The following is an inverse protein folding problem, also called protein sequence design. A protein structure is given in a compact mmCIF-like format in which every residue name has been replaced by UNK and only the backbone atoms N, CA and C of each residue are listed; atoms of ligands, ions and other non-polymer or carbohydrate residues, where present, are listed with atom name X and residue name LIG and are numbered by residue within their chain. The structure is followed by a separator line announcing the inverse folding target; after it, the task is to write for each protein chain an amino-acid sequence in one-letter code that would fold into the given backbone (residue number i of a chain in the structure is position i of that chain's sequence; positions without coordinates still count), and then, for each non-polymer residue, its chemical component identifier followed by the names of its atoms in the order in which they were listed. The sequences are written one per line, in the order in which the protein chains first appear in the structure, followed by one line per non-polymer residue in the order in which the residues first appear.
data_IF_598918829337
#
_entry.id   IF_598918829337
#
_cell.length_a   1.000
_cell.length_b   1.000
_cell.length_c   1.000
_cell.angle_alpha   90.00
_cell.angle_beta   90.00
_cell.angle_gamma   90.00
#
_symmetry.space_group_name_H-M   'P 1'
#
loop_
_entity.id
_entity.type
_entity.pdbx_description
1 polymer ?
#
# COMPACT_ATOMS: atom_id res chain seq x y z
N UNK A 1 -0.04 9.69 -0.98
CA UNK A 1 1.29 11.28 -0.94
C UNK A 1 0.02 11.98 0.16
N UNK A 2 -1.28 12.50 -0.88
CA UNK A 2 -2.20 13.58 -0.18
C UNK A 2 -2.38 13.68 1.53
N UNK A 3 -2.76 12.21 2.04
CA UNK A 3 -3.13 11.95 3.11
C UNK A 3 -1.98 12.23 3.96
N UNK A 4 -0.60 11.78 3.34
CA UNK A 4 0.72 12.02 4.57
C UNK A 4 1.05 13.67 4.59
N UNK A 5 0.52 14.14 3.30
CA UNK A 5 0.88 15.84 3.20
C UNK A 5 0.52 16.15 4.49
N UNK A 6 -1.24 15.54 4.49
CA UNK A 6 -1.88 16.58 5.22
C UNK A 6 -1.77 16.12 6.97
N UNK A 7 -0.88 15.18 6.79
CA UNK A 7 0.08 14.91 8.39
C UNK A 7 1.29 15.94 8.48
N UNK A 8 1.43 16.90 7.54
CA UNK A 8 2.60 17.32 7.37
C UNK A 8 3.91 16.63 7.19
N UNK A 9 3.62 15.63 5.91
CA UNK A 9 4.66 14.61 5.22
C UNK A 9 5.21 13.96 6.25
N UNK A 10 4.94 13.77 7.42
CA UNK A 10 5.49 13.12 8.42
C UNK A 10 4.92 12.04 9.35
N UNK A 11 4.16 11.79 8.67
CA UNK A 11 3.15 10.56 9.11
C UNK A 11 2.86 9.36 8.45
N UNK A 12 2.39 8.04 9.40
CA UNK A 12 2.90 6.37 9.24
C UNK A 12 1.19 6.39 8.68
N UNK A 13 0.45 5.01 7.92
CA UNK A 13 -0.63 4.87 8.04
C UNK A 13 -0.17 3.33 8.60
N UNK A 14 -1.13 3.01 9.40
CA UNK A 14 -0.62 1.44 9.80
C UNK A 14 -1.79 0.54 8.61
N UNK A 15 -1.13 -0.31 8.13
CA UNK A 15 -1.96 -1.25 7.04
C UNK A 15 -1.67 -2.76 7.81
N UNK A 16 -1.49 -2.72 8.55
CA UNK A 16 -1.51 -3.86 9.28
C UNK A 16 -0.41 -4.36 10.84
N UNK A 17 -1.42 -4.82 12.20
CA UNK A 17 -0.84 -4.84 13.19
C UNK A 17 -1.54 -6.07 13.57
N UNK A 18 -0.95 -7.43 14.07
CA UNK A 18 -0.92 -8.83 14.61
C UNK A 18 -0.30 -9.65 14.08
N UNK A 19 -0.42 -10.85 14.32
CA UNK A 19 -0.32 -12.50 14.25
C UNK A 19 0.88 -12.24 12.94
N UNK A 20 2.25 -12.70 12.99
CA UNK A 20 2.74 -12.56 11.79
C UNK A 20 2.20 -14.26 11.38
N UNK A 21 1.52 -14.91 11.97
CA UNK A 21 1.16 -15.98 11.43
C UNK A 21 0.84 -16.40 9.89
N UNK A 22 0.01 -15.17 8.93
CA UNK A 22 0.31 -14.96 7.95
C UNK A 22 0.94 -14.87 7.00
N UNK A 23 2.14 -14.91 7.33
CA UNK A 23 3.50 -15.41 6.85
C UNK A 23 4.17 -16.59 6.76
N UNK A 24 3.80 -17.34 7.97
CA UNK A 24 3.69 -18.83 7.79
C UNK A 24 3.95 -19.43 6.63
N UNK A 25 5.04 -19.92 6.68
CA UNK A 25 5.47 -20.72 5.20
C UNK A 25 5.01 -19.86 3.79
N UNK A 26 5.20 -19.23 3.92
CA UNK A 26 5.29 -18.09 2.83
C UNK A 26 6.16 -17.70 1.99
N UNK A 27 7.44 -17.54 2.81
CA UNK A 27 9.12 -17.13 2.19
C UNK A 27 9.48 -18.50 1.92
N UNK A 28 9.74 -19.47 2.69
CA UNK A 28 10.40 -20.31 2.66
C UNK A 28 9.50 -21.99 3.15
N UNK A 29 9.87 -22.83 2.75
CA UNK A 29 9.07 -24.59 3.23
C UNK A 29 10.37 -25.18 3.27
N UNK A 30 10.08 -26.15 4.21
CA UNK A 30 11.30 -27.00 4.48
C UNK A 30 11.20 -28.34 3.66
N UNK A 31 12.39 -28.06 2.85
CA UNK A 31 12.31 -29.09 1.15
C UNK A 31 11.47 -28.74 0.41
N UNK A 32 11.39 -26.93 -0.27
CA UNK A 32 10.82 -26.59 -1.03
C UNK A 32 11.45 -26.89 -2.85
N UNK A 33 13.05 -27.27 -2.22
CA UNK A 33 13.94 -26.75 -2.90
C UNK A 33 14.99 -27.93 -3.32
N UNK A 34 14.74 -28.85 -4.16
CA UNK A 34 15.84 -29.94 -4.17
C UNK A 34 16.94 -29.70 -5.35
N UNK A 35 18.17 -29.31 -3.98
CA UNK A 35 19.71 -28.64 -4.69
C UNK A 35 20.33 -29.84 -5.20
N UNK A 36 19.61 -31.04 -4.63
CA UNK A 36 20.78 -32.75 -5.27
C UNK A 36 20.34 -32.70 -6.60
N UNK A 37 18.70 -32.70 -7.02
CA UNK A 37 18.30 -32.85 -8.34
C UNK A 37 19.06 -31.96 -8.92
N UNK A 38 19.27 -30.24 -9.11
CA UNK A 38 19.64 -29.16 -10.06
C UNK A 38 21.28 -29.38 -10.24
N UNK A 39 21.66 -29.65 -8.99
CA UNK A 39 23.78 -30.02 -9.17
C UNK A 39 23.90 -30.97 -9.91
N UNK A 40 22.79 -32.32 -10.46
CA UNK A 40 22.88 -33.51 -10.99
C UNK A 40 22.85 -33.14 -11.88
N UNK A 41 22.15 -31.97 -13.07
CA UNK A 41 21.60 -31.68 -14.16
C UNK A 41 23.11 -30.87 -15.34
N UNK A 42 23.22 -31.45 -16.51
CA UNK A 42 24.73 -31.04 -16.84
C UNK A 42 24.31 -30.63 -18.06
N UNK A 43 22.57 -30.27 -18.46
CA UNK A 43 21.95 -29.10 -19.55
C UNK A 43 21.60 -28.09 -18.74
N UNK A 44 22.02 -26.55 -19.52
CA UNK A 44 21.62 -25.12 -18.94
C UNK A 44 20.14 -25.18 -19.57
N UNK A 45 19.63 -26.01 -19.84
CA UNK A 45 17.95 -25.46 -20.40
C UNK A 45 17.47 -26.33 -19.21
N UNK A 46 17.72 -28.02 -19.27
CA UNK A 46 16.85 -28.83 -18.56
C UNK A 46 17.32 -28.36 -16.89
N UNK A 47 18.08 -27.10 -17.02
CA UNK A 47 18.64 -27.07 -15.14
C UNK A 47 17.54 -25.75 -15.07
N UNK A 48 17.20 -24.92 -15.88
CA UNK A 48 16.69 -23.94 -15.69
C UNK A 48 15.16 -24.12 -15.68
N UNK A 49 14.77 -25.45 -16.40
CA UNK A 49 13.51 -25.96 -16.53
C UNK A 49 13.00 -26.30 -15.40
N UNK A 50 14.20 -26.92 -14.61
CA UNK A 50 14.16 -27.61 -12.92
C UNK A 50 13.73 -26.10 -11.95
N UNK A 51 14.47 -25.36 -12.27
CA UNK A 51 14.65 -24.17 -11.63
C UNK A 51 12.98 -23.71 -11.36
N UNK A 52 12.24 -23.74 -12.16
CA UNK A 52 11.00 -23.18 -12.91
C UNK A 52 10.13 -23.72 -12.28
N UNK A 53 10.29 -25.10 -12.41
CA UNK A 53 9.62 -26.30 -11.89
C UNK A 53 9.56 -26.12 -10.40
N UNK A 54 10.78 -26.15 -9.78
CA UNK A 54 10.87 -25.73 -8.44
C UNK A 54 10.33 -24.31 -7.63
N UNK A 55 9.57 -23.71 -8.65
CA UNK A 55 9.56 -22.46 -8.19
C UNK A 55 10.41 -20.90 -7.25
N UNK A 56 11.31 -21.47 -8.01
CA UNK A 56 12.52 -20.31 -7.66
C UNK A 56 12.37 -19.01 -7.74
N UNK A 57 12.54 -17.97 -7.02
CA UNK A 57 11.75 -16.49 -7.35
C UNK A 57 12.78 -16.02 -9.18
N UNK A 58 11.83 -15.23 -9.31
CA UNK A 58 12.46 -14.44 -10.96
C UNK A 58 12.75 -13.18 -11.11
N UNK A 59 13.40 -12.98 -10.09
CA UNK A 59 14.22 -11.40 -9.70
C UNK A 59 15.35 -11.00 -10.75
N UNK A 60 15.49 -9.61 -10.11
CA UNK A 60 17.00 -9.21 -10.43
C UNK A 60 18.18 -10.25 -9.68
N UNK A 61 18.29 -11.31 -8.93
CA UNK A 61 19.59 -12.01 -8.31
C UNK A 61 19.51 -12.68 -9.16
N UNK A 62 18.15 -13.94 -9.80
CA UNK A 62 18.08 -14.95 -10.74
C UNK A 62 18.76 -14.71 -11.90
N UNK A 63 18.31 -13.26 -12.18
CA UNK A 63 18.85 -13.16 -13.48
C UNK A 63 20.51 -12.39 -13.36
N UNK A 64 20.96 -12.23 -12.33
CA UNK A 64 22.04 -12.29 -12.49
C UNK A 64 22.89 -13.38 -12.52
N UNK A 65 22.31 -14.44 -11.55
CA UNK A 65 22.81 -16.01 -11.67
C UNK A 65 22.61 -16.86 -12.93
N UNK A 66 21.72 -16.20 -13.57
CA UNK A 66 21.97 -17.04 -15.21
C UNK A 66 22.89 -16.52 -16.27
N UNK A 67 22.99 -15.02 -16.04
CA UNK A 67 24.15 -14.38 -16.91
C UNK A 67 25.87 -15.22 -16.30
N UNK A 68 25.55 -14.84 -14.90
CA UNK A 68 27.21 -15.64 -14.22
C UNK A 68 27.31 -16.99 -15.00
N UNK A 69 26.10 -18.33 -15.19
CA UNK A 69 26.69 -19.44 -15.02
C UNK A 69 26.19 -19.63 -16.72
N UNK A 70 25.34 -19.33 -17.43
CA UNK A 70 24.18 -19.35 -18.67
C UNK A 70 24.89 -18.04 -19.58
N UNK A 71 25.64 -17.74 -19.58
CA UNK A 71 25.96 -15.93 -20.74
C UNK A 71 25.56 -16.24 -21.95
N UNK A 72 24.80 -15.47 -22.22
CA UNK A 72 24.66 -15.40 -23.97
C UNK A 72 25.43 -15.13 -24.72
N UNK A 73 25.56 -16.30 -25.80
CA UNK A 73 26.74 -16.08 -26.79
C UNK A 73 26.49 -14.68 -27.53
N UNK A 74 27.72 -14.87 -27.43
CA UNK A 74 28.07 -13.48 -28.51
C UNK A 74 27.36 -13.10 -30.13
N UNK A 75 27.68 -14.41 -30.19
CA UNK A 75 26.54 -14.93 -31.99
C UNK A 75 24.96 -14.68 -31.66
N UNK A 76 24.68 -14.94 -30.82
CA UNK A 76 23.24 -14.37 -30.45
C UNK A 76 22.68 -12.77 -30.70
N UNK A 77 24.03 -12.37 -29.43
CA UNK A 77 24.25 -10.93 -29.64
C UNK A 77 24.01 -10.53 -31.07
N UNK A 78 25.03 -10.58 -31.98
CA UNK A 78 25.10 -10.31 -33.01
C UNK A 78 24.69 -10.67 -33.86
N UNK A 79 23.46 -11.77 -33.94
CA UNK A 79 22.33 -11.95 -34.68
C UNK A 79 21.22 -11.50 -34.18
N UNK A 80 21.13 -9.98 -33.17
CA UNK A 80 20.32 -9.32 -32.98
C UNK A 80 18.80 -10.20 -32.01
N UNK A 81 19.48 -11.29 -31.29
CA UNK A 81 18.41 -11.85 -30.13
C UNK A 81 18.82 -10.73 -28.75
N UNK A 82 17.87 -10.67 -28.01
CA UNK A 82 17.79 -9.94 -27.25
C UNK A 82 17.67 -11.11 -25.80
N UNK A 83 18.39 -10.63 -24.75
CA UNK A 83 18.43 -11.58 -23.44
C UNK A 83 17.46 -12.27 -23.33
N UNK A 84 15.89 -11.29 -23.35
CA UNK A 84 14.42 -11.74 -22.81
C UNK A 84 14.04 -13.06 -23.58
N UNK A 85 14.82 -12.67 -24.65
CA UNK A 85 14.26 -13.77 -25.97
C UNK A 85 15.33 -15.20 -25.49
N UNK A 86 16.53 -15.18 -25.22
CA UNK A 86 17.32 -16.16 -24.88
C UNK A 86 17.17 -16.94 -23.75
N UNK A 87 16.77 -15.97 -22.26
CA UNK A 87 16.14 -17.06 -21.05
C UNK A 87 14.74 -17.38 -21.19
N UNK A 88 13.62 -17.06 -21.97
CA UNK A 88 12.21 -18.10 -21.66
C UNK A 88 12.71 -18.84 -22.64
N UNK A 89 13.63 -18.97 -23.58
CA UNK A 89 13.47 -20.66 -24.70
C UNK A 89 14.71 -20.67 -25.30
N UNK A 90 15.75 -21.40 -23.97
CA UNK A 90 17.51 -21.62 -24.13
C UNK A 90 16.97 -22.79 -24.90
N UNK A 91 16.46 -23.47 -25.16
CA UNK A 91 16.04 -24.75 -26.00
C UNK A 91 16.27 -24.86 -26.97
N UNK A 92 15.79 -23.20 -27.42
CA UNK A 92 15.54 -22.83 -28.88
C UNK A 92 17.12 -22.18 -29.22
N UNK A 93 18.39 -22.14 -28.89
CA UNK A 93 19.33 -22.06 -29.11
C UNK A 93 20.92 -23.17 -29.13
N UNK A 94 21.56 -22.97 -29.70
CA UNK A 94 22.79 -24.08 -29.96
C UNK A 94 23.92 -23.14 -28.34
N UNK A 95 23.48 -24.46 -26.91
CA UNK A 95 24.55 -24.02 -25.84
C UNK A 95 25.89 -24.58 -25.87
N UNK A 96 26.27 -25.75 -26.88
CA UNK A 96 27.17 -26.53 -27.00
C UNK A 96 28.68 -25.78 -26.46
N UNK A 97 28.27 -24.21 -26.67
CA UNK A 97 30.10 -23.59 -26.43
C UNK A 97 29.77 -23.17 -25.06
N UNK A 98 28.63 -23.30 -24.26
CA UNK A 98 28.63 -22.97 -22.59
C UNK A 98 29.09 -24.01 -21.59
N UNK A 99 30.54 -23.64 -21.05
CA UNK A 99 30.74 -24.52 -19.82
C UNK A 99 29.35 -24.13 -18.78
N UNK A 100 28.56 -25.51 -18.57
CA UNK A 100 28.04 -25.04 -17.65
C UNK A 100 28.20 -25.95 -16.24
N UNK A 101 28.59 -24.90 -15.18
CA UNK A 101 28.72 -25.48 -13.83
C UNK A 101 27.80 -25.17 -12.85
N UNK A 102 26.85 -26.30 -12.62
CA UNK A 102 25.92 -26.65 -12.01
C UNK A 102 25.94 -26.82 -10.54
N UNK A 103 27.62 -27.07 -10.04
CA UNK A 103 27.49 -27.14 -8.81
C UNK A 103 27.65 -25.55 -8.53
N UNK A 104 28.74 -25.08 -8.76
CA UNK A 104 28.94 -23.52 -8.59
C UNK A 104 27.12 -22.70 -8.86
N UNK A 105 26.67 -22.66 -9.48
CA UNK A 105 25.23 -22.48 -9.55
C UNK A 105 24.40 -22.74 -8.34
N UNK A 106 23.98 -23.99 -7.89
CA UNK A 106 23.78 -24.27 -7.19
C UNK A 106 23.99 -24.24 -5.42
N UNK A 107 25.87 -23.88 -5.32
CA UNK A 107 26.17 -22.92 -4.34
C UNK A 107 25.72 -21.30 -4.00
N UNK A 108 25.91 -20.68 -5.30
CA UNK A 108 25.18 -19.51 -5.26
C UNK A 108 23.49 -19.26 -5.27
N UNK A 109 23.05 -20.08 -5.57
CA UNK A 109 21.80 -20.15 -4.94
C UNK A 109 20.98 -20.67 -3.51
N UNK A 110 21.89 -21.04 -2.95
CA UNK A 110 22.43 -21.57 -1.38
C UNK A 110 22.27 -20.06 -1.02
N UNK A 111 23.89 -19.58 -1.22
CA UNK A 111 23.95 -18.16 -0.47
C UNK A 111 22.86 -17.37 -0.40
N UNK A 112 22.87 -16.62 -1.82
CA UNK A 112 21.65 -15.42 -2.24
C UNK A 112 20.68 -16.02 -2.35
N UNK A 113 20.21 -16.85 -2.52
CA UNK A 113 18.52 -16.85 -2.65
C UNK A 113 17.62 -17.89 -1.48
N UNK A 114 18.20 -19.13 -1.10
CA UNK A 114 17.56 -19.65 0.23
C UNK A 114 18.21 -19.76 1.42
N UNK A 115 19.23 -19.20 1.42
CA UNK A 115 19.67 -18.97 3.00
C UNK A 115 19.21 -17.48 3.10
N UNK A 116 18.80 -16.60 2.84
CA UNK A 116 18.32 -15.13 3.22
C UNK A 116 16.78 -15.94 3.04
N UNK A 117 15.94 -16.24 2.45
CA UNK A 117 14.51 -16.68 2.58
C UNK A 117 14.65 -17.45 3.69
N UNK A 118 15.25 -18.60 4.15
CA UNK A 118 14.94 -19.23 5.38
C UNK A 118 15.05 -18.31 6.47
N UNK A 119 16.58 -17.44 6.56
CA UNK A 119 16.51 -16.41 7.99
C UNK A 119 15.47 -16.13 7.79
N UNK A 120 14.89 -15.31 7.04
CA UNK A 120 13.78 -14.01 6.96
C UNK A 120 12.10 -14.89 7.32
N UNK A 121 12.15 -16.26 7.02
CA UNK A 121 10.96 -17.22 7.62
C UNK A 121 11.36 -17.46 8.86
N UNK A 122 12.28 -18.00 9.56
CA UNK A 122 13.12 -18.32 10.59
C UNK A 122 13.00 -16.86 11.14
N UNK A 123 12.88 -15.48 11.22
CA UNK A 123 12.62 -14.00 11.61
C UNK A 123 11.41 -14.10 11.71
N UNK A 124 10.36 -14.58 11.17
CA UNK A 124 8.67 -14.50 11.10
C UNK A 124 8.08 -15.48 12.13
N UNK A 125 8.61 -16.55 11.76
CA UNK A 125 8.28 -17.68 12.66
C UNK A 125 9.07 -17.60 14.32
N UNK A 126 10.04 -16.49 14.75
CA UNK A 126 10.18 -16.08 15.66
C UNK A 126 9.51 -15.53 16.62
N UNK A 127 8.94 -14.35 15.73
CA UNK A 127 8.40 -13.17 15.97
C UNK A 127 6.67 -13.32 15.66
N UNK A 128 6.06 -13.70 16.87
CA UNK A 128 4.40 -13.57 17.03
C UNK A 128 3.86 -12.47 16.25
N UNK A 129 4.34 -11.59 16.46
CA UNK A 129 3.73 -9.93 15.95
C UNK A 129 4.23 -9.31 14.86
N UNK A 130 3.54 -9.18 13.88
CA UNK A 130 3.78 -7.73 12.92
C UNK A 130 3.27 -6.83 12.63
N UNK A 131 3.58 -5.64 12.71
CA UNK A 131 3.40 -4.21 12.20
C UNK A 131 3.46 -4.34 10.61
N UNK A 132 3.03 -3.32 9.85
CA UNK A 132 3.38 -2.61 8.57
C UNK A 132 2.49 -1.52 8.61
N UNK A 133 3.72 -0.77 8.25
CA UNK A 133 3.77 0.71 8.45
C UNK A 133 3.87 1.24 6.26
N UNK A 134 2.60 2.03 6.52
CA UNK A 134 3.28 2.62 5.14
C UNK A 134 3.18 3.75 5.33
N UNK A 135 3.95 4.78 4.23
CA UNK A 135 4.34 6.45 3.97
C UNK A 135 4.28 6.74 2.73
N UNK A 136 4.36 7.62 2.32
CA UNK A 136 4.62 8.72 1.13
C UNK A 136 5.20 10.01 1.54
N UNK A 137 6.68 10.09 1.64
CA UNK A 137 6.81 11.40 1.74
C UNK A 137 8.04 12.08 0.68
N UNK A 138 7.10 12.92 0.74
CA UNK A 138 7.98 13.91 -0.74
C UNK A 138 9.51 14.12 -0.60
N UNK A 139 10.57 14.28 -1.71
CA UNK A 139 11.98 14.64 -1.32
C UNK A 139 12.34 15.98 -0.01
N UNK A 140 11.56 16.68 -0.45
CA UNK A 140 11.39 18.23 0.47
C UNK A 140 11.26 18.01 1.76
N UNK A 141 10.38 16.68 2.20
CA UNK A 141 9.68 16.36 3.68
C UNK A 141 10.47 15.21 3.92
N UNK A 142 11.58 14.75 3.46
CA UNK A 142 12.52 13.92 3.81
C UNK A 142 13.84 14.50 4.90
N UNK A 143 13.27 15.39 5.48
CA UNK A 143 14.36 16.03 6.54
C UNK A 143 14.44 14.97 7.79
N UNK A 144 13.94 14.51 8.18
CA UNK A 144 13.80 13.57 9.61
C UNK A 144 13.35 12.37 9.38
N UNK A 145 15.03 11.64 10.22
CA UNK A 145 14.81 9.62 10.26
C UNK A 145 13.81 9.79 11.30
N UNK A 146 12.72 8.63 11.30
CA UNK A 146 11.63 8.04 11.87
C UNK A 146 12.61 6.92 12.80
N UNK A 147 11.28 6.97 14.21
CA UNK A 147 11.94 6.29 15.30
C UNK A 147 11.00 5.59 15.65
N UNK A 148 10.78 4.01 15.47
CA UNK A 148 9.54 3.32 16.05
C UNK A 148 10.18 2.64 17.41
N UNK A 149 8.63 3.02 17.87
CA UNK A 149 8.55 2.24 19.69
C UNK A 149 7.06 1.71 19.91
N UNK A 150 7.29 0.69 20.10
CA UNK A 150 6.32 -0.02 20.89
C UNK A 150 5.17 0.28 21.67
N UNK A 151 4.01 0.46 21.35
CA UNK A 151 2.89 0.70 22.14
C UNK A 151 2.18 -0.30 22.52
N UNK A 152 1.81 -1.23 23.83
CA UNK A 152 1.52 -2.47 24.19
C UNK A 152 0.00 -2.23 24.36
N UNK A 153 -0.35 -0.76 24.51
CA UNK A 153 -2.10 -0.47 24.78
C UNK A 153 -3.03 -0.07 23.14
N UNK A 154 -2.21 -0.48 22.18
CA UNK A 154 -3.00 -0.63 20.86
C UNK A 154 -3.38 -2.01 20.67
N UNK A 155 -4.53 -1.92 19.69
CA UNK A 155 -5.34 -2.78 19.23
C UNK A 155 -5.24 -3.35 17.89
N UNK A 156 -4.75 -4.73 17.73
CA UNK A 156 -5.40 -5.26 16.21
C UNK A 156 -4.69 -4.47 15.21
N UNK A 157 -5.03 -4.01 14.11
CA UNK A 157 -5.08 -3.59 12.67
C UNK A 157 -5.50 -4.77 11.59
N UNK A 158 -6.80 -5.27 11.58
CA UNK A 158 -6.56 -5.64 9.95
C UNK A 158 -6.03 -5.53 8.77
N UNK A 159 -5.20 -6.53 8.06
CA UNK A 159 -4.68 -6.40 6.59
C UNK A 159 -6.05 -6.19 5.39
N UNK A 160 -7.37 -6.28 6.01
CA UNK A 160 -8.37 -6.03 5.12
C UNK A 160 -9.00 -5.12 5.56
N UNK A 161 -9.02 -4.14 4.38
CA UNK A 161 -10.17 -2.36 4.92
C UNK A 161 -11.64 -2.61 4.46
N UNK A 162 -11.98 -2.77 5.19
CA UNK A 162 -13.59 -2.56 4.02
C UNK A 162 -14.42 -1.33 4.83
N UNK A 163 -15.46 -0.86 4.10
CA UNK A 163 -16.37 -0.24 4.57
C UNK A 163 -17.59 -0.40 3.97
N UNK A 164 -18.70 0.36 4.51
CA UNK A 164 -20.39 0.22 4.12
C UNK A 164 -20.76 1.32 3.57
N UNK A 165 -20.58 1.74 2.30
CA UNK A 165 -21.02 3.13 1.61
C UNK A 165 -22.54 2.88 1.64
N UNK A 166 -23.53 3.66 2.34
CA UNK A 166 -25.04 4.10 2.01
C UNK A 166 -25.36 5.75 1.28
N UNK A 167 -25.80 5.56 0.00
CA UNK A 167 -26.12 6.25 -0.56
C UNK A 167 -27.25 6.76 0.07
N UNK A 168 -28.05 8.25 0.08
CA UNK A 168 -29.25 9.04 0.54
C UNK A 168 -29.72 9.79 -0.71
N UNK A 169 -30.30 9.30 -1.19
CA UNK A 169 -31.38 9.94 -2.59
C UNK A 169 -32.06 11.22 -1.82
N UNK A 170 -31.71 12.00 -3.35
CA UNK A 170 -32.88 13.37 -3.25
C UNK A 170 -34.67 13.00 -3.17
N UNK A 171 -34.76 13.43 -2.32
CA UNK A 171 -36.63 13.20 -2.09
C UNK A 171 -37.58 13.44 -3.20
N UNK A 172 -37.13 14.65 -3.57
CA UNK A 172 -37.70 14.96 -5.07
C UNK A 172 -37.48 14.42 -6.27
N UNK A 173 -36.04 14.04 -6.26
CA UNK A 173 -35.44 13.28 -7.33
C UNK A 173 -34.34 12.02 -6.94
N UNK A 174 -35.17 10.80 -6.89
CA UNK A 174 -34.43 9.99 -6.41
C UNK A 174 -33.43 9.00 -7.05
N UNK A 175 -32.93 10.17 -9.09
CA UNK A 175 -32.00 9.48 -9.50
C UNK A 175 -30.84 10.45 -9.07
N UNK A 176 -30.94 11.26 -8.18
CA UNK A 176 -29.95 12.32 -7.46
C UNK A 176 -29.61 11.74 -6.07
N UNK A 177 -28.24 11.45 -5.82
CA UNK A 177 -27.63 11.42 -4.32
C UNK A 177 -27.42 12.60 -3.67
N UNK A 178 -27.98 12.93 -2.45
CA UNK A 178 -27.21 13.87 -2.16
C UNK A 178 -26.31 13.57 -1.12
N UNK A 179 -26.31 12.88 -0.41
CA UNK A 179 -25.09 11.98 0.50
C UNK A 179 -24.54 10.63 0.30
N UNK A 180 -23.11 10.28 0.75
CA UNK A 180 -23.13 8.98 0.50
C UNK A 180 -22.33 9.29 2.32
N UNK A 181 -22.95 8.09 2.72
CA UNK A 181 -22.33 7.72 4.24
C UNK A 181 -21.58 6.63 4.32
N UNK A 182 -20.30 6.71 4.30
CA UNK A 182 -19.25 5.81 4.55
C UNK A 182 -19.27 5.45 6.13
N UNK A 183 -19.53 4.20 6.14
CA UNK A 183 -19.27 3.72 7.68
C UNK A 183 -17.91 2.82 7.23
N UNK A 184 -16.97 2.86 8.60
CA UNK A 184 -15.73 1.96 8.31
C UNK A 184 -16.01 1.15 9.30
N UNK A 185 -15.11 -0.07 9.29
CA UNK A 185 -15.45 -0.86 10.30
C UNK A 185 -14.92 -1.02 11.40
N UNK A 186 -14.20 -0.14 11.62
CA UNK A 186 -14.52 0.60 13.26
C UNK A 186 -15.42 1.39 14.00
N UNK A 187 -16.35 1.28 12.76
CA UNK A 187 -17.69 2.41 12.71
C UNK A 187 -17.62 3.85 13.09
N UNK A 188 -16.48 4.25 12.78
CA UNK A 188 -16.17 4.97 12.33
C UNK A 188 -17.35 5.35 10.74
N UNK A 189 -17.81 7.03 10.83
CA UNK A 189 -18.40 7.43 9.48
C UNK A 189 -17.48 8.81 8.86
N UNK A 190 -17.65 8.65 7.49
CA UNK A 190 -17.80 10.01 6.75
C UNK A 190 -18.89 10.15 5.41
N UNK A 191 -19.66 11.70 5.60
CA UNK A 191 -20.54 11.78 4.98
C UNK A 191 -19.75 12.07 3.74
N UNK A 192 -19.81 12.11 2.74
CA UNK A 192 -19.84 13.06 1.41
C UNK A 192 -20.76 13.55 0.75
N UNK A 193 -20.89 15.06 0.97
CA UNK A 193 -21.97 15.85 0.26
C UNK A 193 -22.08 15.65 -1.33
N UNK A 194 -23.15 15.69 -1.91
CA UNK A 194 -23.64 15.71 -3.16
C UNK A 194 -23.48 17.02 -3.32
N UNK A 195 -24.29 16.98 -4.79
CA UNK A 195 -25.53 16.41 -5.47
C UNK A 195 -23.99 15.10 -6.43
N UNK A 196 -24.44 13.71 -6.48
CA UNK A 196 -23.88 13.12 -7.27
C UNK A 196 -25.04 12.74 -8.33
N UNK A 197 -25.05 13.52 -9.62
CA UNK A 197 -25.38 12.65 -10.83
C UNK A 197 -25.37 11.34 -11.51
N UNK A 198 -26.22 10.61 -11.33
CA UNK A 198 -26.01 8.72 -11.84
C UNK A 198 -24.90 8.06 -11.67
N UNK A 199 -24.78 7.24 -10.04
CA UNK A 199 -24.11 6.35 -9.94
C UNK A 199 -24.74 5.20 -11.16
N UNK A 200 -23.87 5.25 -11.90
CA UNK A 200 -23.83 4.27 -13.36
C UNK A 200 -22.03 3.71 -13.24
N UNK A 201 -21.86 2.73 -12.52
CA UNK A 201 -20.73 1.98 -12.34
C UNK A 201 -20.50 0.66 -13.75
N UNK A 202 -20.94 1.16 -15.06
CA UNK A 202 -20.72 0.55 -16.05
C UNK A 202 -20.51 1.59 -17.32
N UNK A 203 -20.67 3.06 -17.48
CA UNK A 203 -20.86 3.57 -18.39
C UNK A 203 -19.24 4.24 -18.17
N UNK A 204 -18.73 3.51 -18.71
CA UNK A 204 -17.01 3.58 -18.81
C UNK A 204 -16.42 5.12 -18.97
N UNK A 205 -16.41 6.12 -17.94
CA UNK A 205 -16.18 7.33 -18.02
C UNK A 205 -14.58 6.74 -16.80
N UNK A 206 -14.04 8.39 -16.74
CA UNK A 206 -12.78 8.25 -16.33
C UNK A 206 -13.41 8.22 -14.82
N UNK A 207 -12.40 7.38 -13.96
CA UNK A 207 -12.62 7.88 -12.46
C UNK A 207 -12.67 8.96 -12.16
N UNK A 208 -14.46 9.76 -11.87
CA UNK A 208 -14.59 10.68 -11.29
C UNK A 208 -14.10 10.77 -9.81
N UNK A 209 -13.39 11.37 -9.38
CA UNK A 209 -13.63 12.18 -7.94
C UNK A 209 -14.65 12.65 -7.37
N UNK A 210 -15.16 11.51 -6.49
CA UNK A 210 -16.50 12.17 -5.88
C UNK A 210 -16.65 13.02 -5.08
N UNK A 211 -15.78 13.06 -4.38
CA UNK A 211 -15.20 13.92 -3.25
C UNK A 211 -14.10 14.89 -2.95
N UNK A 212 -13.62 15.52 -4.18
CA UNK A 212 -12.94 16.48 -4.48
C UNK A 212 -12.16 17.55 -3.20
N UNK A 213 -13.47 18.30 -2.87
CA UNK A 213 -13.29 18.76 -1.36
C UNK A 213 -12.87 18.09 -0.29
N UNK A 214 -13.31 16.72 0.41
CA UNK A 214 -13.07 16.28 1.00
C UNK A 214 -11.59 16.16 1.38
N UNK A 215 -10.82 16.14 2.98
CA UNK A 215 -9.33 15.83 2.91
C UNK A 215 -9.31 13.73 2.76
N UNK A 216 -8.22 14.39 2.07
CA UNK A 216 -7.20 12.91 1.56
C UNK A 216 -7.36 12.13 2.95
N UNK A 217 -7.00 12.43 4.03
CA UNK A 217 -7.36 11.62 5.47
C UNK A 217 -8.55 11.88 6.20
N UNK A 218 -8.86 10.48 6.80
CA UNK A 218 -10.14 10.32 7.38
C UNK A 218 -10.20 10.75 8.56
N UNK A 219 -8.42 10.65 9.13
CA UNK A 219 -8.46 11.32 10.80
C UNK A 219 -6.68 11.45 10.83
N UNK A 220 -6.47 12.12 11.85
CA UNK A 220 -5.01 11.76 12.25
C UNK A 220 -4.79 11.90 13.57
N UNK A 221 -3.21 11.56 13.86
CA UNK A 221 -3.71 10.70 15.35
C UNK A 221 -2.62 10.73 15.70
N UNK A 222 -1.93 11.29 17.20
CA UNK A 222 -0.82 11.21 17.62
C UNK A 222 -0.78 10.04 18.56
N UNK A 223 0.33 9.26 18.57
CA UNK A 223 0.55 7.67 18.99
C UNK A 223 1.61 8.21 19.89
N UNK A 224 1.42 7.77 21.23
CA UNK A 224 2.25 7.56 22.33
C UNK A 224 2.92 6.02 22.62
N UNK A 225 3.89 5.99 23.02
CA UNK A 225 4.03 4.76 23.71
C UNK A 225 3.62 4.17 24.25
N UNK A 226 2.33 4.74 24.92
CA UNK A 226 1.43 4.16 25.94
C UNK A 226 0.26 4.71 25.63
N UNK A 227 -1.11 4.21 26.35
CA UNK A 227 -2.46 4.66 25.92
C UNK A 227 -2.83 4.49 24.15
N UNK A 228 -3.99 5.10 24.48
CA UNK A 228 -4.87 5.41 23.14
C UNK A 228 -4.29 6.15 22.43
N UNK A 229 -4.66 6.07 20.94
CA UNK A 229 -4.34 7.45 20.13
C UNK A 229 -5.07 8.72 20.39
N UNK A 230 -4.45 10.08 20.33
CA UNK A 230 -5.23 11.47 20.27
C UNK A 230 -5.59 11.91 19.03
N UNK A 231 -6.77 12.06 18.59
CA UNK A 231 -7.16 12.76 17.81
C UNK A 231 -6.42 14.23 17.52
N UNK A 232 -5.62 14.57 16.42
CA UNK A 232 -5.15 15.81 16.03
C UNK A 232 -6.34 16.49 14.72
N UNK A 233 -6.89 17.76 15.39
CA UNK A 233 -7.30 18.60 14.35
C UNK A 233 -6.74 18.90 13.23
N UNK A 234 -6.97 18.81 12.10
CA UNK A 234 -6.12 19.09 10.82
C UNK A 234 -5.82 20.57 10.98
N UNK A 235 -6.08 21.89 11.84
CA UNK A 235 -5.78 22.71 12.02
C UNK A 235 -4.52 22.88 12.47
N UNK A 236 -3.85 22.13 14.05
CA UNK A 236 -2.99 22.13 14.35
C UNK A 236 -1.99 21.15 13.75
N UNK A 237 -1.89 20.33 13.37
CA UNK A 237 -1.00 19.53 12.56
C UNK A 237 0.47 20.01 12.76
N UNK A 238 0.46 21.49 12.00
CA UNK A 238 1.77 22.17 11.59
C UNK A 238 2.30 22.45 12.76
N UNK A 239 1.38 22.82 14.07
CA UNK A 239 2.25 23.09 15.30
C UNK A 239 2.69 21.76 16.29
N UNK A 240 1.97 21.08 15.86
CA UNK A 240 1.91 19.19 16.58
C UNK A 240 3.05 18.69 15.64
N UNK A 241 3.66 19.20 14.55
CA UNK A 241 4.87 18.84 13.74
C UNK A 241 6.33 19.38 14.15
N UNK A 242 5.95 20.61 14.33
CA UNK A 242 6.78 21.65 14.57
C UNK A 242 7.10 21.48 16.10
N UNK A 243 6.55 20.97 16.98
CA UNK A 243 6.88 20.24 18.44
C UNK A 243 7.10 19.08 17.83
N UNK A 244 6.97 18.36 17.48
CA UNK A 244 7.59 16.66 17.48
C UNK A 244 9.39 17.01 17.15
N UNK A 245 9.42 18.04 16.32
CA UNK A 245 10.87 18.40 16.41
C UNK A 245 11.62 18.51 17.26
N UNK A 246 11.46 19.11 18.50
CA UNK A 246 12.26 19.36 19.58
C UNK A 246 11.60 19.11 20.55
N UNK A 247 10.28 18.17 20.97
CA UNK A 247 10.51 17.69 22.48
C UNK A 247 10.03 16.07 21.87
N UNK A 248 9.76 15.28 22.88
CA UNK A 248 9.25 13.72 22.52
C UNK A 248 8.00 13.86 22.59
N UNK A 249 7.25 12.70 21.72
CA UNK A 249 6.14 12.88 21.33
C UNK A 249 5.38 12.66 22.81
N UNK A 250 5.49 12.27 23.96
CA UNK A 250 4.79 12.34 25.45
C UNK A 250 4.46 13.50 25.29
N UNK A 251 5.11 14.29 25.27
CA UNK A 251 5.37 15.87 25.82
C UNK A 251 4.15 16.52 24.88
N UNK A 252 4.63 16.04 23.89
CA UNK A 252 3.63 17.11 22.84
C UNK A 252 2.37 16.59 22.45
N UNK A 253 1.94 15.21 23.26
CA UNK A 253 0.44 14.76 23.21
C UNK A 253 0.08 15.00 24.33
N UNK A 254 0.54 15.55 25.24
CA UNK A 254 -0.03 16.03 26.83
C UNK A 254 -0.73 17.21 26.13
N UNK A 255 -0.19 18.45 25.36
CA UNK A 255 -0.33 19.40 25.07
C UNK A 255 -0.73 19.44 24.48
N UNK A 256 -0.97 18.96 23.13
CA UNK A 256 -2.48 18.64 22.53
C UNK A 256 -3.59 18.17 23.49
N UNK A 257 -3.47 17.21 24.22
CA UNK A 257 -4.91 17.00 25.16
C UNK A 257 -4.89 17.58 26.27
N UNK A 258 -4.12 18.59 26.62
CA UNK A 258 -4.07 20.26 28.02
C UNK A 258 -4.47 21.02 26.98
N UNK A 259 -4.61 21.43 25.08
CA UNK A 259 -4.86 22.39 25.14
C UNK A 259 -3.59 23.82 24.87
N UNK A 260 -2.59 23.17 24.96
CA UNK A 260 -1.17 24.02 25.34
C UNK A 260 -0.84 24.43 23.60
N UNK A 261 -1.18 23.14 22.69
CA UNK A 261 -1.33 23.42 21.53
C UNK A 261 -2.38 23.64 20.87
N UNK A 262 -2.69 24.67 19.97
CA UNK A 262 -4.09 24.80 19.54
C UNK A 262 -4.16 25.06 18.50
N UNK A 263 -5.40 25.26 17.55
CA UNK A 263 -5.15 25.64 16.08
C UNK A 263 -4.65 27.14 16.23
N UNK A 264 -3.80 27.84 15.16
CA UNK A 264 -4.08 29.40 15.31
C UNK A 264 -5.22 29.83 15.45
N UNK A 265 -5.33 30.99 15.53
CA UNK A 265 -6.54 31.92 15.39
C UNK A 265 -6.78 32.23 14.51
N UNK A 266 -8.28 31.57 13.93
CA UNK A 266 -8.95 31.66 12.90
C UNK A 266 -8.70 33.22 12.88
N UNK A 267 -8.40 34.28 11.83
CA UNK A 267 -8.60 35.29 11.34
C UNK A 267 -9.84 35.02 10.80
N UNK A 268 -10.95 35.18 11.14
CA UNK A 268 -12.56 35.61 10.66
C UNK A 268 -11.86 36.76 9.86
N UNK A 269 -12.10 36.42 8.26
CA UNK A 269 -12.09 37.74 7.12
C UNK A 269 -13.57 38.02 7.28
N UNK A 270 -13.80 38.85 8.11
CA UNK A 270 -15.45 39.66 8.14
C UNK A 270 -16.29 39.30 6.68
N UNK A 271 -16.45 38.57 6.11
CA UNK A 271 -17.56 38.25 4.66
C UNK A 271 -18.35 38.50 5.05
N UNK A 272 -19.31 39.29 4.65
CA UNK A 272 -20.36 39.90 4.45
C UNK A 272 -21.74 39.07 5.10
N UNK A 273 -22.60 39.82 5.48
CA UNK A 273 -23.93 39.29 6.08
C UNK A 273 -24.60 39.05 4.77
N UNK A 274 -25.25 37.50 4.91
CA UNK A 274 -26.08 37.26 4.44
C UNK A 274 -27.18 36.46 5.58
N UNK A 275 -28.19 37.30 5.02
CA UNK A 275 -29.29 36.95 5.97
C UNK A 275 -29.59 35.32 6.56
N UNK A 276 -30.94 35.01 7.22
CA UNK A 276 -31.42 33.89 7.29
C UNK A 276 -31.48 32.84 6.28
N UNK A 277 -32.14 31.41 6.46
CA UNK A 277 -33.26 30.70 7.06
C UNK A 277 -32.87 29.78 7.81
N UNK A 278 -33.20 29.32 9.16
CA UNK A 278 -33.64 28.05 9.85
C UNK A 278 -34.92 27.44 9.24
N UNK A 279 -34.62 26.12 8.94
CA UNK A 279 -35.89 25.43 8.74
C UNK A 279 -35.69 23.96 9.68
N UNK A 280 -36.77 24.20 10.48
CA UNK A 280 -37.47 22.92 11.42
C UNK A 280 -38.76 22.00 11.00
N UNK A 281 -38.63 20.92 11.17
CA UNK A 281 -39.81 20.29 10.78
C UNK A 281 -39.31 19.03 9.79
N UNK A 282 -39.84 17.95 10.03
CA UNK A 282 -40.93 17.39 11.16
C UNK A 282 -41.72 16.38 10.44
N UNK A 283 -41.17 15.08 9.85
CA UNK A 283 -42.22 14.27 9.29
C UNK A 283 -42.35 13.53 9.51
N UNK A 284 -42.74 12.06 10.29
CA UNK A 284 -42.58 10.68 10.24
C UNK A 284 -43.68 10.26 8.81
N UNK A 285 -42.77 9.31 7.87
CA UNK A 285 -43.20 8.01 7.23
C UNK A 285 -42.65 7.14 6.74
N UNK A 286 -43.10 6.02 7.31
CA UNK A 286 -42.16 4.71 7.49
C UNK A 286 -43.25 3.79 5.83
N UNK A 287 -42.16 3.44 5.32
CA UNK A 287 -42.48 1.79 4.75
C UNK A 287 -40.53 1.22 4.07
N UNK A 288 -40.54 0.02 3.60
CA UNK A 288 -39.52 -0.07 2.90
C UNK A 288 -39.05 -0.76 1.72
N UNK A 289 -37.77 -0.51 1.37
CA UNK A 289 -37.63 -1.19 -0.19
C UNK A 289 -36.11 -1.68 -0.06
N UNK A 290 -36.18 -3.17 0.20
CA UNK A 290 -35.29 -3.74 -0.29
C UNK A 290 -34.01 -3.17 -1.43
N UNK A 291 -33.23 -3.44 -1.57
CA UNK A 291 -32.04 -4.30 -3.04
C UNK A 291 -30.54 -4.20 -2.57
N UNK A 292 -29.87 -5.04 -2.63
CA UNK A 292 -28.55 -4.97 -3.24
C UNK A 292 -27.07 -4.57 -2.46
N UNK A 293 -26.62 -4.89 -1.78
CA UNK A 293 -25.22 -4.47 -1.20
C UNK A 293 -24.21 -5.18 -2.58
N UNK A 294 -23.63 -4.38 -2.83
CA UNK A 294 -22.08 -5.28 -3.74
C UNK A 294 -21.24 -4.58 -3.07
N UNK A 295 -19.76 -5.35 -2.74
CA UNK A 295 -18.66 -5.41 -2.77
C UNK A 295 -17.99 -4.48 -3.08
N UNK A 296 -16.97 -3.56 -2.94
CA UNK A 296 -15.91 -3.45 -3.39
C UNK A 296 -14.69 -2.98 -2.37
N UNK A 297 -13.72 -4.24 -2.55
CA UNK A 297 -12.44 -3.61 -2.77
C UNK A 297 -11.75 -3.16 -4.07
N UNK A 298 -10.67 -2.56 -4.27
CA UNK A 298 -9.82 -2.11 -5.16
C UNK A 298 -8.27 -1.69 -4.34
N UNK A 299 -7.85 -2.74 -5.00
CA UNK A 299 -5.90 -2.26 -4.91
C UNK A 299 -5.76 -1.78 -6.27
N UNK A 300 -5.06 -0.58 -6.00
CA UNK A 300 -4.49 0.38 -7.29
C UNK A 300 -3.02 0.23 -7.87
N UNK A 301 -2.71 -0.50 -8.70
CA UNK A 301 -1.61 -0.23 -9.75
C UNK A 301 -1.26 0.25 -10.55
N UNK A 302 -1.13 1.66 -10.52
CA UNK A 302 -0.82 2.46 -11.49
C UNK A 302 0.55 2.08 -12.71
N UNK A 303 0.48 1.94 -13.88
CA UNK A 303 1.45 2.13 -14.75
C UNK A 303 1.03 3.53 -15.89
N UNK A 304 1.87 4.04 -15.63
CA UNK A 304 1.77 5.22 -16.87
C UNK A 304 2.50 4.37 -18.18
N UNK A 305 1.86 4.62 -19.54
CA UNK A 305 2.69 4.73 -20.77
C UNK A 305 2.27 6.19 -21.27
N UNK A 306 4.04 6.60 -21.35
CA UNK A 306 4.42 7.69 -22.06
C UNK A 306 3.46 7.91 -23.05
N UNK A 307 3.25 8.78 -24.04
CA UNK A 307 2.99 9.39 -25.42
C UNK A 307 3.84 9.50 -26.30
N UNK A 308 4.52 9.38 -26.94
CA UNK A 308 5.27 10.07 -27.75
C UNK A 308 4.77 10.85 -28.89
N UNK A 309 5.35 12.35 -28.80
CA UNK A 309 4.90 13.51 -30.03
C UNK A 309 5.62 13.62 -31.11
N UNK A 310 5.22 13.05 -31.94
CA UNK A 310 5.72 13.36 -33.16
C UNK A 310 5.59 14.58 -33.50
N UNK A 311 6.48 15.37 -33.92
CA UNK A 311 6.22 16.36 -34.68
C UNK A 311 7.53 17.19 -35.78
N UNK A 312 7.35 17.35 -36.76
CA UNK A 312 8.36 17.68 -37.84
C UNK A 312 9.29 19.04 -37.97
#
# INVERSE_FOLDING_TARGET
TQAVNEAAGHGFVTEYAGSSGLLHQQLYREGQFDLARLAALTSPAAFVDELLRQGFPRDTTMQGLLRKYIPMPQSLVDQGVDERSFYNNLDGYDLSGIEFDAQGFVDDLEERVITPLRETQDLFDASPYLTRLFTTVSPEEMDRDPVFVQNPDLGDVSNQHTAMAQAVCDDANPQTIDQVVITFANGDTVTVDGPFDNFCPYCGGDPIDLAPTEPAAARIELIGRTGQPVLVDPGMVAEVDKALGTKNPETVLNEVVTGVITPPPTTTSTGRNGDGYGCAGGGDATAPLAAALGLFGLAVLRRRRAATTTRG
#
